data_IF_812961232046
#
_entry.id   IF_812961232046
#
_cell.length_a   1.000
_cell.length_b   1.000
_cell.length_c   1.000
_cell.angle_alpha   90.00
_cell.angle_beta   90.00
_cell.angle_gamma   90.00
#
_symmetry.space_group_name_H-M   'P 1'
#
loop_
_entity.id
_entity.type
_entity.pdbx_description
1 polymer ?
#
# COMPACT_ATOMS: atom_id res chain seq x y z
N UNK A 1 6.38 26.84 43.95
CA UNK A 1 5.80 27.55 43.41
C UNK A 1 4.21 27.52 43.19
N UNK A 2 3.72 28.83 43.41
CA UNK A 2 2.26 28.56 42.59
C UNK A 2 2.11 28.24 41.44
N UNK A 3 1.10 28.03 40.66
CA UNK A 3 1.28 27.90 39.15
C UNK A 3 0.70 29.16 38.70
N UNK A 4 0.78 29.87 38.58
CA UNK A 4 0.80 31.54 37.92
C UNK A 4 2.16 31.65 38.21
N UNK A 5 3.01 31.19 39.66
CA UNK A 5 4.49 31.79 39.33
C UNK A 5 4.92 31.21 38.29
N UNK A 6 5.00 29.83 38.31
CA UNK A 6 5.60 28.16 37.31
C UNK A 6 5.30 29.33 36.01
N UNK A 7 3.89 29.62 36.01
CA UNK A 7 3.98 30.14 34.54
C UNK A 7 5.01 31.14 34.03
N UNK A 8 4.91 32.09 35.21
CA UNK A 8 6.17 33.39 34.64
C UNK A 8 7.53 33.15 34.77
N UNK A 9 7.76 32.50 35.57
CA UNK A 9 9.41 31.78 35.54
C UNK A 9 9.61 30.89 34.19
N UNK A 10 8.71 30.08 33.53
CA UNK A 10 9.21 29.51 32.69
C UNK A 10 9.02 30.37 30.69
N UNK A 11 7.65 31.57 31.71
CA UNK A 11 7.33 32.39 29.84
C UNK A 11 6.36 32.19 29.51
N UNK A 12 5.84 31.58 30.17
CA UNK A 12 4.17 30.49 29.56
C UNK A 12 3.37 31.03 29.82
N UNK A 13 1.78 30.90 29.62
CA UNK A 13 0.93 31.76 29.65
C UNK A 13 0.18 30.48 30.46
N UNK A 14 -0.29 30.67 31.62
CA UNK A 14 -1.36 30.03 32.87
C UNK A 14 -2.41 29.25 32.16
N UNK A 15 -2.57 29.47 30.75
CA UNK A 15 -3.75 28.49 30.43
C UNK A 15 -2.94 27.03 29.68
N UNK A 16 -1.71 27.38 29.46
CA UNK A 16 -1.00 26.39 29.15
C UNK A 16 -0.44 25.36 30.66
N UNK A 17 0.07 26.26 31.40
CA UNK A 17 -0.18 25.62 32.70
C UNK A 17 -0.85 24.59 33.18
N UNK A 18 -2.36 24.96 33.23
CA UNK A 18 -3.41 24.14 33.06
C UNK A 18 -3.52 23.45 32.18
N UNK A 19 -3.53 22.98 31.10
CA UNK A 19 -3.20 22.36 30.23
C UNK A 19 -2.69 21.51 30.23
N UNK A 20 -0.85 21.57 31.10
CA UNK A 20 -0.01 20.59 31.55
C UNK A 20 -0.52 19.69 32.98
N UNK A 21 -1.85 20.18 33.42
CA UNK A 21 -2.14 20.07 34.70
C UNK A 21 -2.76 19.03 34.40
N UNK A 22 -3.81 19.10 33.29
CA UNK A 22 -4.89 18.12 32.89
C UNK A 22 -4.14 16.90 31.86
N UNK A 23 -3.53 17.10 31.45
CA UNK A 23 -2.31 15.99 30.94
C UNK A 23 -1.03 15.28 31.67
N UNK A 24 -1.35 15.58 33.15
CA UNK A 24 -0.82 14.79 34.35
C UNK A 24 0.85 15.07 34.34
N UNK A 25 1.31 16.28 33.46
CA UNK A 25 2.58 16.53 33.26
C UNK A 25 3.19 17.15 34.84
N UNK A 26 2.44 18.37 34.99
CA UNK A 26 1.99 18.75 36.51
C UNK A 26 2.23 18.43 37.74
N UNK A 27 3.35 18.38 38.14
CA UNK A 27 3.80 17.64 39.99
C UNK A 27 3.36 18.38 40.74
N UNK A 28 1.81 18.18 41.17
CA UNK A 28 1.16 19.12 41.69
C UNK A 28 1.56 18.47 43.78
N UNK A 29 2.21 19.36 44.25
CA UNK A 29 2.63 18.71 45.75
C UNK A 29 0.80 18.61 46.59
N UNK A 30 1.02 17.85 47.92
CA UNK A 30 -0.34 17.99 48.13
C UNK A 30 -1.01 19.21 48.86
N UNK A 31 -0.22 19.78 48.84
CA UNK A 31 -0.81 21.56 49.42
C UNK A 31 -0.84 22.71 48.43
N UNK A 32 -0.64 22.05 46.85
CA UNK A 32 -1.01 22.78 45.50
C UNK A 32 -0.66 23.51 45.04
N UNK A 33 1.10 23.50 45.68
CA UNK A 33 2.26 23.84 44.73
C UNK A 33 2.48 23.20 43.87
N UNK A 34 3.38 23.85 42.95
CA UNK A 34 3.62 22.95 41.64
C UNK A 34 5.52 22.58 42.53
N UNK A 35 5.43 21.24 42.03
CA UNK A 35 7.41 21.04 41.98
C UNK A 35 7.67 21.31 40.93
N UNK A 36 8.85 22.44 40.67
CA UNK A 36 9.65 22.58 39.82
C UNK A 36 10.37 21.67 39.24
N UNK A 37 11.01 21.12 39.96
CA UNK A 37 12.14 20.09 39.21
C UNK A 37 11.40 18.81 38.87
N UNK A 38 10.27 18.43 38.91
CA UNK A 38 9.98 17.17 38.81
C UNK A 38 8.95 17.64 37.36
N UNK A 39 8.60 18.97 37.57
CA UNK A 39 7.29 19.25 36.67
C UNK A 39 8.64 19.77 35.31
N UNK A 40 9.35 20.14 35.50
CA UNK A 40 10.59 20.81 34.29
C UNK A 40 10.86 19.28 34.17
N UNK A 41 11.12 18.34 34.56
CA UNK A 41 11.55 17.07 33.91
C UNK A 41 11.14 16.56 33.48
N UNK A 42 9.42 16.45 34.09
CA UNK A 42 8.29 15.66 33.18
C UNK A 42 7.99 16.54 31.80
N UNK A 43 8.57 17.91 31.31
CA UNK A 43 8.41 18.69 30.30
C UNK A 43 9.84 18.88 29.27
N UNK A 44 10.71 18.63 29.85
CA UNK A 44 11.89 18.35 29.10
C UNK A 44 12.13 16.94 28.20
N UNK A 45 11.62 15.86 28.94
CA UNK A 45 11.44 14.86 28.33
C UNK A 45 10.42 15.05 26.58
N UNK A 46 11.30 15.49 25.84
CA UNK A 46 10.76 15.79 24.61
C UNK A 46 10.74 14.89 24.09
N UNK A 47 9.10 14.15 22.81
CA UNK A 47 9.39 13.13 22.19
C UNK A 47 10.53 13.33 20.73
N UNK A 48 11.91 12.91 20.94
CA UNK A 48 12.25 12.85 19.52
C UNK A 48 11.30 12.07 18.26
N UNK A 49 10.40 13.04 17.31
CA UNK A 49 9.77 12.29 16.35
C UNK A 49 9.82 10.69 16.10
N UNK A 50 8.52 10.05 16.52
CA UNK A 50 8.00 8.72 15.06
C UNK A 50 6.87 9.01 14.68
N UNK A 51 6.89 8.65 13.52
CA UNK A 51 6.00 7.62 13.02
C UNK A 51 5.03 6.42 13.62
N UNK A 52 3.84 6.66 13.57
CA UNK A 52 3.26 5.44 13.44
C UNK A 52 2.59 4.88 14.67
N UNK A 53 2.50 5.78 16.15
CA UNK A 53 2.17 4.82 17.53
C UNK A 53 2.29 5.86 18.47
N UNK A 54 0.99 5.67 18.98
CA UNK A 54 1.11 6.38 20.51
C UNK A 54 2.24 5.24 22.05
N UNK A 55 3.70 6.02 22.16
CA UNK A 55 3.82 5.13 23.24
C UNK A 55 3.79 5.93 24.31
N UNK A 56 3.26 4.85 25.58
CA UNK A 56 3.06 5.03 26.98
C UNK A 56 4.22 6.41 27.70
N UNK A 57 3.94 7.52 28.49
CA UNK A 57 4.88 8.25 28.91
C UNK A 57 4.89 7.67 30.28
N UNK A 58 6.29 7.10 31.03
CA UNK A 58 7.08 7.37 32.35
C UNK A 58 6.53 8.55 32.90
N UNK A 59 5.44 9.28 33.67
CA UNK A 59 5.71 10.41 34.58
C UNK A 59 6.10 9.92 35.75
N UNK A 60 6.82 10.79 36.27
CA UNK A 60 7.20 10.71 37.83
C UNK A 60 6.24 11.17 38.80
N UNK A 61 5.51 10.16 39.31
CA UNK A 61 4.31 10.56 40.31
C UNK A 61 5.70 10.94 41.50
N UNK A 62 5.63 11.95 42.44
CA UNK A 62 5.89 12.17 44.21
C UNK A 62 4.85 10.80 44.43
N UNK A 63 5.12 10.04 45.77
CA UNK A 63 4.63 9.30 46.73
C UNK A 63 3.84 10.16 46.96
N UNK A 64 2.57 9.56 47.38
CA UNK A 64 1.55 10.28 48.08
C UNK A 64 1.46 9.84 49.03
N UNK A 65 1.98 10.38 50.47
CA UNK A 65 1.69 9.72 51.61
C UNK A 65 0.42 9.20 51.80
N UNK A 66 0.27 7.70 51.98
CA UNK A 66 -1.16 7.17 52.25
C UNK A 66 -1.87 7.86 53.66
N UNK A 67 -3.08 8.67 53.03
CA UNK A 67 -3.82 8.74 54.23
C UNK A 67 -4.19 7.75 55.67
N UNK A 68 -4.11 8.15 56.98
CA UNK A 68 -4.34 7.55 57.42
C UNK A 68 -5.97 6.94 57.93
N UNK A 69 -6.11 5.35 58.51
CA UNK A 69 -7.18 5.51 58.36
C UNK A 69 -8.58 5.35 59.00
N UNK A 70 -8.90 6.50 59.31
CA UNK A 70 -9.69 6.95 60.27
C UNK A 70 -10.16 8.27 59.92
N UNK A 71 -11.00 8.91 58.79
CA UNK A 71 -12.19 9.33 58.47
C UNK A 71 -13.00 9.19 57.51
N UNK A 72 -14.46 8.69 57.73
CA UNK A 72 -15.26 8.56 56.67
C UNK A 72 -16.08 9.54 57.18
N UNK A 73 -16.97 10.60 56.51
CA UNK A 73 -17.89 11.32 55.79
C UNK A 73 -18.85 10.59 54.74
N UNK A 74 -20.38 10.08 55.39
CA UNK A 74 -21.26 9.90 54.68
C UNK A 74 -21.49 10.13 53.24
N UNK A 75 -22.38 8.98 52.44
CA UNK A 75 -22.46 9.53 51.34
C UNK A 75 -23.57 10.44 51.31
N UNK A 76 -23.83 11.66 50.09
CA UNK A 76 -24.85 11.90 50.45
C UNK A 76 -26.03 11.69 49.33
N UNK A 77 -27.46 11.70 48.77
CA UNK A 77 -28.42 11.08 47.93
C UNK A 77 -28.49 11.38 46.84
N UNK A 78 -28.51 10.63 45.72
CA UNK A 78 -28.82 10.90 44.26
C UNK A 78 -30.50 10.49 44.45
N UNK A 79 -31.41 11.03 44.47
CA UNK A 79 -32.84 10.79 43.82
C UNK A 79 -33.01 10.63 42.94
N UNK A 80 -33.27 9.28 42.54
CA UNK A 80 -34.78 8.19 41.96
C UNK A 80 -35.33 8.94 41.04
N UNK A 81 -35.99 8.24 40.30
CA UNK A 81 -35.98 6.69 39.16
C UNK A 81 -36.69 6.71 38.23
N UNK A 82 -36.94 5.90 37.72
CA UNK A 82 -37.50 4.66 37.77
C UNK A 82 -37.15 3.18 36.57
N UNK A 83 -37.24 2.35 36.85
CA UNK A 83 -38.15 1.27 37.58
C UNK A 83 -39.15 0.13 36.97
N UNK A 84 -37.99 -0.75 36.40
CA UNK A 84 -38.39 -2.23 36.23
C UNK A 84 -38.94 -3.11 35.85
N UNK A 85 -38.98 -4.21 35.24
CA UNK A 85 -38.10 -5.50 35.75
C UNK A 85 -37.69 -6.17 34.65
N UNK A 86 -37.68 -7.67 34.14
CA UNK A 86 -35.80 -8.50 33.69
C UNK A 86 -36.28 -9.00 32.77
N UNK A 87 -35.42 -8.66 31.31
CA UNK A 87 -35.22 -9.67 30.66
C UNK A 87 -33.97 -9.86 30.34
N UNK A 88 -33.30 -11.43 30.39
CA UNK A 88 -32.02 -11.45 29.89
C UNK A 88 -31.50 -10.96 28.76
N UNK A 89 -30.52 -10.33 29.40
CA UNK A 89 -29.29 -9.81 28.03
C UNK A 89 -29.41 -11.02 27.30
N UNK A 90 -29.84 -11.10 25.82
CA UNK A 90 -29.43 -11.48 24.90
C UNK A 90 -28.32 -11.31 24.65
N UNK A 91 -26.97 -12.30 23.97
CA UNK A 91 -26.12 -11.20 23.47
C UNK A 91 -26.50 -10.22 22.30
N UNK A 92 -26.12 -9.46 21.57
CA UNK A 92 -25.81 -8.28 21.06
C UNK A 92 -25.88 -9.24 19.75
N UNK A 93 -26.98 -9.57 19.13
CA UNK A 93 -26.76 -10.52 17.77
C UNK A 93 -25.69 -9.45 16.73
N UNK A 94 -24.98 -10.42 16.42
CA UNK A 94 -23.60 -10.39 15.30
C UNK A 94 -24.46 -9.79 14.35
N UNK A 95 -25.32 -8.70 13.81
CA UNK A 95 -25.11 -8.11 12.45
C UNK A 95 -23.87 -7.94 11.90
N UNK A 96 -23.18 -9.04 12.04
CA UNK A 96 -22.05 -9.70 10.73
C UNK A 96 -23.41 -10.53 10.19
N UNK A 97 -23.73 -10.30 9.42
CA UNK A 97 -23.54 -10.50 7.80
C UNK A 97 -22.37 -10.18 7.48
N UNK A 98 -21.38 -11.08 6.76
CA UNK A 98 -20.25 -10.54 6.24
C UNK A 98 -20.61 -10.25 5.21
N UNK A 99 -20.91 -8.80 5.46
CA UNK A 99 -21.02 -7.67 4.29
C UNK A 99 -19.88 -7.63 3.55
N UNK A 100 -19.54 -8.34 2.43
CA UNK A 100 -18.65 -8.41 1.41
C UNK A 100 -17.88 -6.88 1.45
N UNK A 101 -16.12 -7.91 1.94
CA UNK A 101 -15.66 -6.45 2.04
C UNK A 101 -15.75 -5.25 1.08
N UNK A 102 -15.67 -4.20 0.99
CA UNK A 102 -16.17 -3.09 0.32
C UNK A 102 -15.86 -3.51 -0.80
N UNK A 103 -16.32 -3.73 -2.00
CA UNK A 103 -15.68 -3.85 -3.08
C UNK A 103 -14.81 -3.29 -3.72
N UNK A 104 -13.25 -3.62 -3.66
CA UNK A 104 -12.36 -2.71 -4.26
C UNK A 104 -12.54 -2.02 -5.49
N UNK A 105 -13.13 -1.06 -5.44
CA UNK A 105 -13.46 -0.12 -6.64
C UNK A 105 -12.14 0.70 -6.70
N UNK A 106 -11.00 0.33 -7.89
CA UNK A 106 -10.00 0.99 -8.29
C UNK A 106 -10.21 2.43 -8.29
N UNK A 107 -11.07 2.62 -9.06
CA UNK A 107 -11.18 3.77 -9.59
C UNK A 107 -12.44 5.00 -8.76
N UNK A 108 -12.79 4.65 -7.39
CA UNK A 108 -13.75 5.12 -6.67
C UNK A 108 -12.78 6.80 -6.49
N UNK A 109 -13.75 7.69 -6.74
CA UNK A 109 -13.25 9.01 -6.51
C UNK A 109 -13.26 9.55 -5.23
N UNK A 110 -14.35 9.10 -4.24
CA UNK A 110 -14.76 9.71 -2.89
C UNK A 110 -14.24 8.24 -1.61
N UNK A 111 -12.97 8.66 -1.51
CA UNK A 111 -12.62 7.49 -0.41
C UNK A 111 -11.91 8.41 1.01
N UNK A 112 -12.15 7.87 2.21
CA UNK A 112 -12.07 8.31 2.79
C UNK A 112 -9.83 8.55 3.25
N UNK A 113 -9.24 9.61 3.98
CA UNK A 113 -7.87 9.70 3.67
C UNK A 113 -7.27 8.40 4.17
N UNK A 114 -7.18 7.08 5.19
CA UNK A 114 -6.68 6.54 5.36
C UNK A 114 -6.67 5.45 3.94
N UNK A 115 -7.69 5.28 3.33
CA UNK A 115 -7.97 4.44 2.36
C UNK A 115 -7.67 5.02 0.97
N UNK A 116 -7.61 6.17 0.80
CA UNK A 116 -6.39 6.44 -0.14
C UNK A 116 -4.69 6.40 0.02
N UNK A 117 -4.22 7.06 1.41
CA UNK A 117 -3.11 6.60 1.38
C UNK A 117 -2.61 5.36 0.91
N UNK A 118 -3.68 4.16 1.64
CA UNK A 118 -3.39 2.89 1.51
C UNK A 118 -2.86 2.16 0.02
N UNK A 119 -3.91 2.95 -0.75
CA UNK A 119 -4.76 2.34 -2.17
C UNK A 119 -3.13 2.96 -2.85
N UNK A 120 -2.62 4.71 -2.50
CA UNK A 120 -1.48 5.29 -2.83
C UNK A 120 -0.03 4.73 -2.47
N UNK A 121 -0.14 3.84 -1.93
CA UNK A 121 1.01 2.91 -1.01
C UNK A 121 1.18 1.86 -2.02
N UNK A 122 -0.13 0.90 -2.14
CA UNK A 122 -0.29 -0.20 -3.11
C UNK A 122 0.21 0.19 -4.48
N UNK A 123 -0.63 1.16 -5.20
CA UNK A 123 -0.04 1.42 -6.45
C UNK A 123 1.57 1.81 -6.57
N UNK A 124 2.19 2.70 -5.74
CA UNK A 124 3.65 2.59 -5.57
C UNK A 124 4.16 1.11 -5.43
N UNK A 125 4.04 0.76 -4.79
CA UNK A 125 4.59 -0.78 -4.27
C UNK A 125 4.21 -1.48 -5.66
N UNK A 126 3.47 -1.56 -6.56
CA UNK A 126 3.23 -2.44 -8.22
C UNK A 126 4.06 -1.77 -8.81
N UNK A 127 4.37 -0.36 -8.88
CA UNK A 127 5.13 0.40 -9.81
C UNK A 127 6.60 0.19 -9.77
N UNK A 128 7.31 0.13 -8.38
CA UNK A 128 8.32 0.13 -8.18
C UNK A 128 8.62 -1.59 -8.52
N UNK A 129 7.90 -3.03 -8.33
CA UNK A 129 7.91 -4.29 -9.02
C UNK A 129 8.37 -4.19 -10.11
N UNK A 130 7.91 -3.52 -11.06
CA UNK A 130 7.21 -3.59 -12.24
C UNK A 130 8.69 -2.76 -12.45
N UNK A 131 8.88 -1.93 -12.24
CA UNK A 131 10.28 -1.17 -12.61
C UNK A 131 11.47 -1.78 -12.19
N UNK A 132 11.48 -2.69 -10.83
CA UNK A 132 12.21 -3.48 -10.49
C UNK A 132 12.37 -4.81 -11.63
N UNK A 133 11.59 -5.05 -11.62
CA UNK A 133 11.61 -6.34 -12.86
C UNK A 133 11.85 -6.01 -14.35
N UNK A 134 11.48 -5.01 -15.06
CA UNK A 134 12.18 -4.18 -16.32
C UNK A 134 13.63 -3.89 -15.82
N UNK A 135 14.17 -3.53 -14.94
CA UNK A 135 15.75 -3.30 -14.63
C UNK A 135 15.96 -4.63 -14.51
N UNK A 136 15.69 -5.34 -14.30
CA UNK A 136 15.76 -6.91 -14.22
C UNK A 136 16.04 -7.65 -15.40
N UNK A 137 15.61 -6.80 -16.75
CA UNK A 137 15.02 -7.57 -17.81
C UNK A 137 14.47 -8.40 -17.90
N UNK A 138 13.52 -8.84 -16.94
CA UNK A 138 12.50 -9.53 -17.28
C UNK A 138 11.18 -9.08 -18.06
N UNK A 139 10.62 -7.75 -17.72
CA UNK A 139 9.54 -7.13 -17.93
C UNK A 139 10.54 -6.38 -19.00
N UNK A 140 9.31 -6.43 -20.52
CA UNK A 140 9.57 -5.53 -21.73
C UNK A 140 8.17 -4.88 -21.62
N UNK A 141 8.59 -3.77 -22.57
CA UNK A 141 7.32 -3.06 -23.47
C UNK A 141 6.59 -3.97 -24.40
N UNK A 142 4.96 -4.20 -23.85
CA UNK A 142 4.23 -4.99 -25.05
C UNK A 142 4.53 -4.54 -26.41
N UNK A 143 4.64 -3.00 -26.72
CA UNK A 143 4.14 -2.88 -27.90
C UNK A 143 5.92 -2.85 -28.95
N UNK A 144 6.84 -2.59 -27.82
CA UNK A 144 8.15 -3.04 -28.18
C UNK A 144 8.40 -4.59 -29.04
N UNK A 145 7.80 -5.03 -27.97
CA UNK A 145 7.89 -6.37 -27.96
C UNK A 145 7.62 -6.99 -29.08
N UNK A 146 6.10 -6.99 -29.04
CA UNK A 146 5.01 -7.03 -30.96
C UNK A 146 5.78 -6.60 -31.69
N UNK A 147 6.58 -5.65 -31.71
CA UNK A 147 7.12 -4.87 -32.97
C UNK A 147 8.72 -5.61 -33.82
N UNK A 148 9.22 -6.32 -32.34
CA UNK A 148 10.36 -6.79 -32.57
C UNK A 148 10.05 -8.58 -32.91
N UNK A 149 9.10 -9.23 -32.90
CA UNK A 149 8.18 -10.16 -33.46
C UNK A 149 8.26 -9.47 -34.34
N UNK A 150 7.06 -8.84 -34.89
CA UNK A 150 7.12 -8.89 -36.59
C UNK A 150 8.16 -8.36 -37.45
N UNK A 151 8.83 -7.94 -36.31
CA UNK A 151 10.21 -7.36 -37.54
C UNK A 151 11.32 -8.89 -38.01
N UNK A 152 11.07 -9.33 -36.82
CA UNK A 152 11.87 -10.74 -36.81
C UNK A 152 11.24 -11.54 -38.10
N UNK A 153 9.63 -12.02 -37.97
CA UNK A 153 9.20 -12.25 -38.48
C UNK A 153 8.65 -12.09 -39.73
N UNK A 154 9.08 -10.94 -40.68
CA UNK A 154 8.76 -10.01 -41.54
C UNK A 154 10.41 -10.16 -42.21
N UNK A 155 11.29 -10.57 -41.28
CA UNK A 155 12.83 -10.46 -41.73
C UNK A 155 12.84 -12.17 -42.27
N UNK A 156 12.42 -12.85 -41.83
CA UNK A 156 12.45 -14.22 -42.18
C UNK A 156 11.46 -14.59 -43.27
N UNK A 157 10.63 -14.09 -43.36
CA UNK A 157 9.90 -14.26 -44.52
C UNK A 157 10.53 -13.07 -46.02
N UNK A 158 10.82 -12.42 -45.41
CA UNK A 158 11.82 -11.93 -47.21
C UNK A 158 12.82 -12.72 -47.20
N UNK A 159 13.72 -13.43 -46.32
CA UNK A 159 14.86 -14.19 -46.59
C UNK A 159 14.30 -15.54 -47.26
N UNK A 160 13.20 -15.78 -47.07
CA UNK A 160 12.40 -17.17 -47.84
C UNK A 160 12.09 -16.89 -49.37
N UNK A 161 11.40 -15.61 -49.60
CA UNK A 161 11.54 -14.60 -50.70
C UNK A 161 12.57 -14.62 -51.34
N UNK A 162 13.67 -14.16 -51.11
CA UNK A 162 15.04 -14.13 -51.90
C UNK A 162 15.85 -15.26 -51.88
N UNK A 163 15.16 -16.25 -51.22
CA UNK A 163 15.94 -17.90 -51.25
C UNK A 163 16.38 -18.80 -52.60
N UNK A 164 15.57 -18.57 -53.25
CA UNK A 164 14.99 -19.57 -54.27
C UNK A 164 16.17 -18.54 -55.51
N UNK A 165 15.79 -17.57 -55.53
CA UNK A 165 17.30 -16.64 -56.53
C UNK A 165 18.55 -16.99 -56.29
N UNK A 166 18.96 -16.67 -54.62
CA UNK A 166 20.34 -17.41 -54.41
C UNK A 166 20.70 -18.77 -54.66
N UNK A 167 19.81 -19.75 -54.67
CA UNK A 167 20.40 -21.42 -54.43
C UNK A 167 19.95 -22.00 -56.31
N UNK A 168 18.94 -21.20 -56.71
CA UNK A 168 18.40 -21.69 -58.54
C UNK A 168 19.56 -22.05 -59.20
N UNK A 169 20.36 -21.37 -59.32
CA UNK A 169 22.10 -21.75 -60.37
C UNK A 169 22.08 -23.05 -59.74
N UNK A 170 22.74 -22.66 -58.86
CA UNK A 170 23.60 -23.93 -58.14
C UNK A 170 22.66 -25.51 -58.58
N UNK A 171 21.75 -25.43 -57.78
CA UNK A 171 20.54 -26.54 -57.72
C UNK A 171 20.07 -27.21 -59.19
N UNK A 172 20.35 -25.72 -60.26
CA UNK A 172 19.80 -26.40 -61.74
C UNK A 172 21.26 -27.02 -62.08
N UNK A 173 22.28 -26.49 -61.87
CA UNK A 173 23.32 -27.42 -62.52
C UNK A 173 23.60 -28.85 -61.71
N UNK A 174 23.39 -29.07 -60.53
CA UNK A 174 23.29 -29.83 -60.00
C UNK A 174 22.57 -30.71 -60.86
N UNK A 175 21.11 -30.06 -61.06
CA UNK A 175 20.17 -31.15 -61.38
C UNK A 175 20.31 -31.45 -63.08
N UNK A 176 20.86 -30.60 -63.73
CA UNK A 176 21.29 -30.31 -65.26
C UNK A 176 19.99 -30.18 -65.83
N UNK A 177 19.29 -28.86 -65.36
CA UNK A 177 17.58 -28.53 -65.14
C UNK A 177 18.00 -27.15 -65.95
N UNK A 178 16.97 -26.22 -66.39
CA UNK A 178 17.12 -25.09 -66.65
C UNK A 178 17.00 -24.36 -65.49
N UNK A 179 17.91 -23.05 -65.37
CA UNK A 179 18.11 -22.30 -63.74
C UNK A 179 16.79 -21.43 -63.78
N UNK A 180 16.25 -20.96 -64.87
CA UNK A 180 15.45 -20.30 -64.64
C UNK A 180 13.90 -20.63 -64.38
N UNK A 181 13.60 -21.91 -65.01
CA UNK A 181 12.39 -22.54 -64.65
C UNK A 181 12.48 -23.15 -63.41
N UNK A 182 13.48 -23.82 -62.91
CA UNK A 182 13.50 -23.97 -61.77
C UNK A 182 13.61 -22.80 -60.42
N UNK A 183 14.02 -21.99 -60.72
CA UNK A 183 14.30 -20.64 -59.79
C UNK A 183 12.66 -20.12 -59.76
N UNK A 184 12.12 -20.29 -60.59
CA UNK A 184 10.80 -19.88 -61.04
C UNK A 184 9.53 -21.05 -60.23
N UNK A 185 10.16 -22.04 -60.55
CA UNK A 185 9.08 -22.59 -59.71
C UNK A 185 9.05 -22.96 -58.22
N UNK A 186 10.53 -22.92 -57.76
CA UNK A 186 11.03 -23.07 -56.18
C UNK A 186 10.22 -21.76 -55.85
N UNK A 187 10.19 -20.30 -56.79
CA UNK A 187 9.73 -19.22 -55.38
C UNK A 187 8.26 -19.64 -55.64
N UNK A 188 7.32 -20.14 -56.71
CA UNK A 188 6.05 -20.37 -56.18
C UNK A 188 5.58 -21.37 -55.56
N UNK A 189 6.68 -21.92 -55.49
CA UNK A 189 6.26 -23.25 -53.96
C UNK A 189 6.31 -22.23 -52.63
N UNK A 190 7.37 -22.07 -52.49
CA UNK A 190 8.36 -20.87 -51.67
C UNK A 190 6.51 -19.91 -51.11
N UNK A 191 6.05 -19.52 -52.51
CA UNK A 191 5.18 -18.51 -51.82
C UNK A 191 3.87 -19.08 -51.15
N UNK A 192 3.35 -19.91 -51.78
CA UNK A 192 2.31 -21.22 -51.69
C UNK A 192 2.26 -20.87 -49.70
N UNK A 193 3.68 -21.66 -49.49
CA UNK A 193 3.63 -22.20 -48.63
C UNK A 193 4.25 -21.26 -47.19
N UNK A 194 4.51 -19.79 -47.63
CA UNK A 194 4.67 -18.77 -46.67
C UNK A 194 3.14 -18.41 -46.71
N UNK A 195 2.10 -18.59 -47.46
CA UNK A 195 0.80 -18.12 -47.65
C UNK A 195 0.15 -18.95 -46.34
N UNK A 196 0.41 -20.31 -46.56
CA UNK A 196 0.02 -21.74 -45.86
C UNK A 196 0.41 -21.14 -44.49
N UNK A 197 1.56 -20.91 -44.34
CA UNK A 197 1.89 -20.59 -42.50
C UNK A 197 1.11 -19.14 -42.18
N UNK A 198 0.97 -18.27 -42.91
CA UNK A 198 -0.03 -17.00 -42.63
C UNK A 198 -1.56 -16.69 -42.31
N UNK A 199 -1.29 -18.18 -42.72
CA UNK A 199 -3.46 -18.70 -42.38
C UNK A 199 -3.12 -18.66 -40.96
N UNK A 200 -3.87 -18.17 -40.06
CA UNK A 200 -3.81 -17.99 -38.36
C UNK A 200 -4.45 -18.98 -38.37
N UNK A 201 -3.82 -20.24 -37.50
CA UNK A 201 -4.24 -21.47 -36.98
C UNK A 201 -4.01 -20.57 -35.48
N UNK A 202 -4.94 -19.95 -34.66
CA UNK A 202 -5.58 -19.03 -33.84
C UNK A 202 -4.58 -19.89 -32.57
N UNK A 203 -3.14 -19.63 -32.06
CA UNK A 203 -2.77 -20.42 -30.95
C UNK A 203 -3.90 -20.07 -29.96
N UNK A 204 -4.03 -21.05 -29.07
CA UNK A 204 -4.93 -21.21 -27.38
C UNK A 204 -3.78 -20.82 -26.39
N UNK A 205 -3.78 -19.22 -26.64
CA UNK A 205 -3.30 -18.18 -25.79
C UNK A 205 -3.84 -18.67 -24.76
N UNK A 206 -4.36 -19.70 -23.77
CA UNK A 206 -5.02 -19.64 -23.28
C UNK A 206 -5.05 -18.26 -21.63
N UNK A 207 -6.95 -17.88 -21.80
CA UNK A 207 -7.40 -16.64 -21.32
C UNK A 207 -6.18 -16.28 -19.76
N UNK A 208 -6.12 -15.07 -19.59
CA UNK A 208 -5.38 -14.81 -18.20
C UNK A 208 -6.82 -14.87 -17.42
N UNK A 209 -6.60 -16.18 -16.63
CA UNK A 209 -7.67 -15.98 -15.34
C UNK A 209 -7.24 -14.74 -14.56
N UNK A 210 -8.57 -13.93 -14.61
CA UNK A 210 -8.63 -12.76 -13.90
C UNK A 210 -8.30 -13.31 -12.38
N UNK A 211 -7.79 -13.22 -11.26
CA UNK A 211 -7.44 -13.49 -10.51
C UNK A 211 -7.85 -12.28 -9.31
#
# INVERSE_FOLDING_TARGET
MTQAEFARHRGVSKAIVTKWKGQGLLAVTADGRVEVEATEWNLDQRPATNRGGTTHRPIRAIPRAEPDPRERPAPQPSKASQGAPPRQALPPEPDDEPGEPPEFDPENPNLSLAAAAQRKENHLGLLRRQEYLTKQGKLVDRAEAEAAFFDEARAMRDAWLAWPARVGIEMADALKVDARTLTQVLATYVQQHLAELGEPSAPDLGSPEAG
#
